data_IF_569196922355
#
_entry.id   IF_569196922355
#
_cell.length_a   1.000
_cell.length_b   1.000
_cell.length_c   1.000
_cell.angle_alpha   90.00
_cell.angle_beta   90.00
_cell.angle_gamma   90.00
#
_symmetry.space_group_name_H-M   'P 1'
#
loop_
_entity.id
_entity.type
_entity.pdbx_description
1 polymer ?
#
# COMPACT_ATOMS: atom_id res chain seq x y z
N UNK A 1 -5.86 -0.14 -40.77
CA UNK A 1 -6.53 -1.05 -39.96
C UNK A 1 -5.88 -2.57 -39.15
N UNK A 2 -4.95 -2.46 -38.24
CA UNK A 2 -4.84 -3.43 -37.19
C UNK A 2 -4.39 -2.63 -36.27
N UNK A 3 -6.04 -2.99 -35.01
CA UNK A 3 -6.34 -2.96 -34.04
C UNK A 3 -5.28 -3.75 -33.30
N UNK A 4 -4.00 -2.88 -33.16
CA UNK A 4 -2.76 -3.64 -32.05
C UNK A 4 -4.10 -3.11 -30.32
N UNK A 5 -4.58 -3.83 -29.75
CA UNK A 5 -4.96 -3.30 -28.62
C UNK A 5 -4.02 -3.06 -27.31
N UNK A 6 -3.17 -2.05 -27.26
CA UNK A 6 -2.18 -1.77 -26.25
C UNK A 6 -2.65 -1.55 -24.99
N UNK A 7 -3.72 -2.36 -23.89
CA UNK A 7 -3.30 -2.79 -22.88
C UNK A 7 -2.02 -2.55 -22.45
N UNK A 8 -1.22 -1.39 -22.24
CA UNK A 8 -0.22 -0.87 -21.12
C UNK A 8 -1.06 -0.65 -19.73
N UNK A 9 -0.92 -1.28 -18.78
CA UNK A 9 -1.67 -1.52 -17.37
C UNK A 9 -0.97 0.09 -17.31
N UNK A 10 -2.17 0.92 -17.14
CA UNK A 10 -1.98 2.14 -16.64
C UNK A 10 -2.00 2.18 -15.21
N UNK A 11 -0.95 2.32 -14.11
CA UNK A 11 -0.76 2.82 -12.90
C UNK A 11 0.10 1.55 -12.53
N UNK A 12 1.61 2.59 -11.81
CA UNK A 12 3.01 1.71 -11.69
C UNK A 12 2.66 0.70 -10.89
N UNK A 13 3.27 -0.49 -11.74
CA UNK A 13 3.80 -1.24 -11.35
C UNK A 13 4.94 -0.44 -10.17
N UNK A 14 4.85 -0.23 -9.33
CA UNK A 14 6.00 -0.18 -8.33
C UNK A 14 6.81 -1.25 -8.34
N UNK A 15 7.84 -0.69 -9.29
CA UNK A 15 9.50 -1.29 -9.68
C UNK A 15 9.58 -1.87 -7.71
N UNK A 16 9.07 -3.08 -7.38
CA UNK A 16 9.77 -3.52 -6.35
C UNK A 16 11.44 -3.64 -6.38
N UNK A 17 12.17 -2.29 -6.54
CA UNK A 17 13.40 -2.35 -6.15
C UNK A 17 13.61 -2.72 -4.74
N UNK A 18 13.70 -4.38 -4.60
CA UNK A 18 14.19 -4.79 -3.46
C UNK A 18 15.55 -3.88 -3.56
N UNK A 19 16.40 -3.73 -2.48
CA UNK A 19 17.56 -3.20 -1.78
C UNK A 19 17.53 -3.95 -0.48
N UNK A 20 18.23 -5.42 -0.49
CA UNK A 20 19.15 -5.55 0.51
C UNK A 20 20.48 -4.77 0.53
N UNK A 21 20.99 -4.11 1.28
CA UNK A 21 22.59 -4.50 1.83
C UNK A 21 22.50 -4.76 3.26
N UNK A 22 23.07 -6.13 3.09
CA UNK A 22 23.57 -6.73 4.41
C UNK A 22 24.65 -5.72 4.95
N UNK A 23 24.93 -5.40 6.04
CA UNK A 23 26.03 -5.55 7.13
C UNK A 23 25.43 -5.53 8.33
N UNK A 24 25.62 -6.25 8.95
CA UNK A 24 26.38 -6.05 10.90
C UNK A 24 25.52 -5.40 11.36
N UNK A 25 24.88 -5.77 12.77
CA UNK A 25 25.00 -5.10 14.22
C UNK A 25 25.67 -4.25 14.43
N UNK A 26 25.48 -2.91 14.70
CA UNK A 26 25.90 -2.12 15.68
C UNK A 26 24.59 -1.73 16.30
N UNK A 27 24.38 -1.62 17.32
CA UNK A 27 24.09 -1.07 18.75
C UNK A 27 24.58 0.09 19.06
N UNK A 28 23.94 1.66 18.54
CA UNK A 28 23.95 2.57 18.88
C UNK A 28 22.67 3.60 19.02
N UNK A 29 22.28 3.64 20.69
CA UNK A 29 21.58 4.42 21.05
C UNK A 29 21.13 6.19 20.55
N UNK A 30 20.79 5.96 19.17
CA UNK A 30 20.19 7.94 18.56
C UNK A 30 18.91 7.84 18.76
N UNK A 31 18.40 7.01 19.07
CA UNK A 31 16.85 6.81 19.44
C UNK A 31 16.18 8.08 19.93
N UNK A 32 16.88 9.19 20.47
CA UNK A 32 16.64 10.51 20.61
C UNK A 32 16.65 11.73 20.18
N UNK A 33 17.33 12.17 19.08
CA UNK A 33 17.04 12.85 17.99
C UNK A 33 16.58 12.97 16.80
N UNK A 34 16.09 12.26 16.37
CA UNK A 34 15.16 11.50 15.00
C UNK A 34 13.69 11.58 15.40
N UNK A 35 12.95 12.00 16.68
CA UNK A 35 12.18 12.20 17.75
C UNK A 35 11.88 14.03 17.72
N UNK A 36 12.48 14.31 17.71
CA UNK A 36 11.94 16.17 16.56
C UNK A 36 11.41 15.58 15.56
N UNK A 37 10.45 16.46 15.52
CA UNK A 37 9.26 16.65 14.31
C UNK A 37 10.60 16.29 12.88
N UNK A 38 10.74 15.05 12.14
CA UNK A 38 11.11 15.20 10.48
C UNK A 38 10.56 16.14 9.97
N UNK A 39 11.65 17.69 9.96
CA UNK A 39 11.29 18.56 8.99
C UNK A 39 11.74 17.98 7.70
N UNK A 40 10.53 16.99 7.51
CA UNK A 40 10.37 16.85 5.63
C UNK A 40 9.64 18.43 4.90
N UNK A 41 10.33 19.32 4.89
CA UNK A 41 10.23 20.36 4.39
C UNK A 41 10.69 19.80 2.95
N UNK A 42 9.67 19.92 1.76
CA UNK A 42 10.17 20.00 0.56
C UNK A 42 11.20 20.36 -0.29
N UNK A 43 12.09 21.34 0.62
CA UNK A 43 13.04 22.27 0.30
C UNK A 43 14.65 21.51 1.04
N UNK A 44 14.59 20.11 1.35
CA UNK A 44 15.30 19.65 2.29
C UNK A 44 16.11 18.49 1.39
N UNK A 45 15.96 18.37 0.09
CA UNK A 45 16.53 17.67 -0.78
C UNK A 45 17.16 18.13 -1.80
N UNK A 46 18.92 18.62 -1.21
CA UNK A 46 19.48 19.53 -1.93
C UNK A 46 20.42 17.85 -2.97
N UNK A 47 20.51 18.06 -4.42
CA UNK A 47 21.89 17.68 -4.87
C UNK A 47 22.13 16.42 -5.41
N UNK A 48 21.66 15.84 -5.57
CA UNK A 48 21.66 14.14 -6.28
C UNK A 48 21.08 14.40 -7.42
N UNK A 49 22.03 14.21 -8.64
CA UNK A 49 22.23 14.21 -10.10
C UNK A 49 20.32 13.55 -10.45
N UNK A 50 20.51 14.99 -11.43
CA UNK A 50 19.56 15.00 -12.31
C UNK A 50 17.92 14.52 -12.32
N UNK A 51 17.39 14.59 -11.77
CA UNK A 51 16.25 14.48 -12.16
C UNK A 51 14.59 15.34 -11.84
N UNK A 52 15.20 16.87 -12.19
CA UNK A 52 13.80 17.81 -12.76
C UNK A 52 14.57 19.08 -13.39
N UNK A 53 13.66 19.18 -14.83
CA UNK A 53 13.73 20.25 -15.03
C UNK A 53 12.24 20.98 -15.61
N UNK A 54 10.87 20.44 -15.16
CA UNK A 54 10.06 21.19 -15.35
C UNK A 54 8.78 21.18 -14.37
N UNK A 55 8.77 21.19 -12.97
CA UNK A 55 7.80 21.23 -11.95
C UNK A 55 7.71 22.67 -11.96
N UNK A 56 6.85 22.90 -13.09
CA UNK A 56 5.60 23.95 -12.86
C UNK A 56 4.25 23.57 -12.34
N UNK A 57 4.50 24.85 -11.20
CA UNK A 57 2.75 24.80 -10.50
C UNK A 57 1.59 25.39 -11.51
N UNK A 58 0.67 24.76 -11.73
CA UNK A 58 -0.51 25.14 -12.28
C UNK A 58 -0.86 26.65 -12.17
N UNK A 59 -1.93 26.99 -13.53
CA UNK A 59 -1.79 28.59 -13.29
C UNK A 59 -3.21 28.51 -12.22
N UNK A 60 -3.66 27.29 -11.21
CA UNK A 60 -3.96 27.83 -10.04
C UNK A 60 -3.65 27.90 -9.12
N UNK A 61 -2.39 27.75 -9.00
CA UNK A 61 -1.45 27.35 -7.94
C UNK A 61 -1.98 26.05 -6.80
N UNK A 62 -2.81 25.07 -7.21
CA UNK A 62 -3.00 23.90 -6.21
C UNK A 62 -2.70 22.70 -6.66
N UNK A 63 -1.64 22.44 -7.75
CA UNK A 63 -1.25 21.35 -7.93
C UNK A 63 0.24 21.23 -8.44
N UNK A 64 0.68 20.34 -8.29
CA UNK A 64 2.18 20.25 -8.63
C UNK A 64 2.28 19.36 -9.70
N UNK A 65 2.27 19.96 -11.04
CA UNK A 65 1.83 19.21 -12.53
C UNK A 65 3.66 17.91 -12.67
N UNK A 66 3.60 17.35 -12.35
CA UNK A 66 4.92 16.36 -12.76
C UNK A 66 5.08 15.47 -14.15
N UNK A 67 5.84 15.57 -15.06
CA UNK A 67 6.03 15.02 -15.97
C UNK A 67 6.53 13.51 -15.90
N UNK A 68 5.70 12.50 -16.20
CA UNK A 68 6.65 10.76 -16.03
C UNK A 68 6.12 10.58 -17.28
N UNK A 69 7.46 10.24 -18.24
CA UNK A 69 7.74 9.88 -20.04
C UNK A 69 6.57 10.80 -20.16
N UNK A 70 5.68 10.21 -21.21
CA UNK A 70 5.00 10.83 -21.79
C UNK A 70 3.46 11.70 -20.58
N UNK A 71 3.08 11.06 -19.88
CA UNK A 71 2.35 11.79 -18.89
C UNK A 71 2.65 12.74 -17.93
N UNK A 72 1.39 13.47 -18.12
CA UNK A 72 1.12 14.94 -17.02
C UNK A 72 0.62 14.63 -16.07
N UNK A 73 1.18 14.28 -14.94
CA UNK A 73 0.70 13.93 -13.70
C UNK A 73 0.25 15.37 -12.88
N UNK A 74 -0.90 15.17 -11.40
CA UNK A 74 -1.00 16.56 -11.01
C UNK A 74 -1.14 16.28 -9.67
N UNK A 75 -0.21 16.52 -8.76
CA UNK A 75 -0.21 16.24 -7.25
C UNK A 75 -0.36 17.52 -6.45
N UNK A 76 -2.12 17.27 -5.33
CA UNK A 76 -2.09 18.18 -4.73
C UNK A 76 -1.31 18.76 -3.64
N UNK A 77 -1.04 20.27 -3.64
CA UNK A 77 -0.64 20.72 -3.09
C UNK A 77 -0.66 20.67 -1.65
N UNK A 78 -0.54 20.04 -0.84
CA UNK A 78 -0.57 20.20 0.65
C UNK A 78 0.18 21.04 1.58
N UNK A 79 -0.38 22.17 2.04
CA UNK A 79 0.67 22.72 3.36
C UNK A 79 0.60 21.86 4.16
N UNK A 80 2.54 22.05 4.71
CA UNK A 80 3.04 21.35 5.76
C UNK A 80 2.32 21.64 7.08
N UNK A 81 1.63 22.34 7.28
CA UNK A 81 0.51 22.20 8.32
C UNK A 81 -0.09 21.56 8.70
N UNK A 82 -0.64 21.30 7.62
CA UNK A 82 -1.90 20.63 7.61
C UNK A 82 -1.47 18.92 6.90
N UNK A 83 -0.34 18.76 6.99
CA UNK A 83 0.24 17.05 7.18
C UNK A 83 -0.15 16.25 8.11
N UNK A 84 -0.47 15.25 8.28
CA UNK A 84 -0.66 14.57 9.39
C UNK A 84 0.29 13.47 9.49
N UNK A 85 1.52 13.94 10.81
CA UNK A 85 2.37 13.14 11.57
C UNK A 85 2.19 12.03 10.96
N UNK A 86 3.12 10.88 10.19
CA UNK A 86 3.03 9.60 9.73
C UNK A 86 2.38 9.19 8.77
N UNK A 87 1.41 10.06 7.93
CA UNK A 87 0.78 9.75 6.83
C UNK A 87 2.09 10.03 5.98
N UNK A 88 1.93 9.20 5.01
CA UNK A 88 3.06 9.28 3.71
C UNK A 88 1.72 9.61 2.62
N UNK A 89 2.15 11.11 2.12
CA UNK A 89 1.44 11.53 1.08
C UNK A 89 2.33 11.36 -0.40
N UNK A 90 1.38 11.49 -1.41
CA UNK A 90 1.72 11.01 -2.99
C UNK A 90 3.26 11.67 -3.54
N UNK A 91 3.77 12.59 -3.10
CA UNK A 91 4.68 13.17 -3.38
C UNK A 91 5.79 12.61 -2.75
N UNK A 92 5.44 11.71 -1.37
CA UNK A 92 6.33 11.37 -0.72
C UNK A 92 6.79 9.96 -1.19
N UNK A 93 5.20 8.99 -1.08
CA UNK A 93 5.63 8.23 -1.98
C UNK A 93 6.08 7.74 -3.34
N UNK A 94 5.81 8.61 -4.30
CA UNK A 94 6.52 8.89 -5.29
C UNK A 94 8.20 9.10 -5.50
N UNK A 95 8.47 9.74 -4.74
CA UNK A 95 9.75 10.68 -4.64
C UNK A 95 10.59 10.49 -3.57
N UNK A 96 10.20 10.59 -2.29
CA UNK A 96 11.00 10.52 -1.17
C UNK A 96 11.13 8.89 -1.04
N UNK A 97 12.81 8.41 -0.99
CA UNK A 97 13.06 7.06 -0.50
C UNK A 97 13.19 6.16 0.57
N UNK A 98 11.98 7.03 1.47
CA UNK A 98 11.88 7.11 2.75
C UNK A 98 10.98 6.13 3.56
N UNK A 99 11.04 4.90 3.05
CA UNK A 99 9.73 4.23 3.65
C UNK A 99 10.00 3.49 4.53
N UNK A 100 11.11 3.47 5.42
CA UNK A 100 11.84 3.24 6.66
C UNK A 100 11.64 4.27 7.83
N UNK A 101 11.23 5.40 7.23
CA UNK A 101 10.90 6.30 7.93
C UNK A 101 9.57 6.57 8.77
N UNK A 102 8.70 6.10 7.81
CA UNK A 102 7.05 5.96 8.27
C UNK A 102 6.65 4.92 9.01
N UNK A 103 7.72 3.70 8.54
CA UNK A 103 7.82 2.47 9.60
C UNK A 103 8.42 2.34 10.93
N UNK A 104 9.47 3.36 10.88
CA UNK A 104 10.05 3.94 11.94
C UNK A 104 8.99 4.81 12.88
N UNK A 105 8.38 5.68 12.67
CA UNK A 105 7.37 6.72 13.21
C UNK A 105 5.96 6.18 13.19
N UNK A 106 6.01 5.10 12.85
CA UNK A 106 4.58 4.71 13.42
C UNK A 106 4.86 3.12 13.81
N UNK A 107 5.45 2.78 14.22
CA UNK A 107 6.30 1.38 15.18
C UNK A 107 5.15 2.04 16.17
N UNK A 108 3.89 0.94 16.88
CA UNK A 108 3.35 0.65 18.22
C UNK A 108 4.59 0.62 19.21
N UNK A 109 4.54 1.40 20.47
CA UNK A 109 5.56 0.59 21.55
C UNK A 109 5.13 -1.02 21.75
N UNK A 110 6.44 -1.69 22.38
CA UNK A 110 6.32 -2.90 22.74
C UNK A 110 6.27 -3.98 21.71
N UNK A 111 6.84 -3.36 20.17
CA UNK A 111 7.03 -3.94 18.71
C UNK A 111 8.51 -3.66 18.61
N UNK A 112 8.76 -4.69 17.70
CA UNK A 112 10.32 -4.76 16.61
C UNK A 112 9.26 -4.20 14.83
N UNK A 113 10.23 -4.17 14.23
CA UNK A 113 9.84 -3.87 12.50
C UNK A 113 9.92 -5.32 12.41
N UNK A 114 9.25 -5.94 11.55
CA UNK A 114 9.05 -7.21 10.74
C UNK A 114 9.00 -6.85 9.20
N UNK A 115 9.88 -7.75 8.52
CA UNK A 115 9.42 -7.75 7.27
C UNK A 115 7.65 -8.58 6.99
N UNK A 116 6.74 -7.89 6.43
CA UNK A 116 5.70 -8.00 5.70
C UNK A 116 5.46 -8.20 4.45
N UNK A 117 4.06 -8.19 3.95
CA UNK A 117 3.67 -8.00 2.99
C UNK A 117 3.22 -7.10 2.49
N UNK A 118 2.97 -5.96 1.51
CA UNK A 118 2.97 -4.16 0.95
C UNK A 118 2.01 -4.61 -0.12
N UNK A 119 0.97 -5.27 -0.52
CA UNK A 119 -0.05 -5.72 -1.83
C UNK A 119 -1.12 -4.39 -1.68
N UNK A 120 -1.28 -4.02 -0.01
CA UNK A 120 -2.06 -2.54 -0.12
C UNK A 120 -2.10 -1.71 -0.96
N UNK A 121 -0.39 -1.32 -1.02
CA UNK A 121 0.18 -0.01 -1.08
C UNK A 121 -0.42 0.58 -2.36
N UNK A 122 -1.11 1.22 -2.89
CA UNK A 122 -1.28 2.23 -4.24
C UNK A 122 -1.26 3.69 -4.28
N UNK A 123 -0.96 4.21 -5.17
CA UNK A 123 -0.76 5.65 -5.26
C UNK A 123 -1.84 6.27 -6.60
N UNK A 124 -2.39 7.08 -6.62
CA UNK A 124 -2.77 7.49 -7.91
C UNK A 124 -2.96 8.93 -7.75
N UNK A 125 -2.26 9.66 -8.75
CA UNK A 125 -2.84 10.78 -8.89
C UNK A 125 -3.82 11.50 -9.67
N UNK A 126 -4.09 12.66 -9.49
CA UNK A 126 -5.41 13.71 -10.12
C UNK A 126 -4.87 13.57 -11.04
N UNK A 127 -6.52 14.05 -12.38
CA UNK A 127 -6.01 13.89 -13.51
C UNK A 127 -7.09 14.97 -13.79
N UNK A 128 -7.22 16.31 -13.20
CA UNK A 128 -7.94 17.55 -13.09
C UNK A 128 -8.65 18.17 -14.43
N UNK A 129 -9.37 18.34 -14.73
CA UNK A 129 -10.29 18.63 -15.88
C UNK A 129 -9.43 20.40 -16.87
N UNK A 130 -8.66 20.82 -16.12
CA UNK A 130 -8.10 21.99 -16.60
C UNK A 130 -6.95 21.26 -17.14
N UNK A 131 -6.61 20.03 -16.86
CA UNK A 131 -5.07 19.56 -17.75
C UNK A 131 -5.92 18.49 -19.12
N UNK A 132 -7.36 18.84 -19.50
CA UNK A 132 -7.80 18.54 -20.94
C UNK A 132 -7.66 20.02 -21.62
N UNK A 133 -6.57 20.18 -22.62
CA UNK A 133 -6.56 20.91 -23.77
C UNK A 133 -6.56 20.34 -24.91
N UNK A 134 -7.14 19.27 -25.29
CA UNK A 134 -6.91 18.23 -26.42
C UNK A 134 -7.97 17.36 -26.47
N UNK A 135 -8.52 17.08 -27.70
CA UNK A 135 -9.61 15.57 -28.06
C UNK A 135 -8.64 14.45 -27.48
N UNK A 136 -7.18 14.32 -27.56
CA UNK A 136 -6.44 13.07 -27.38
C UNK A 136 -6.29 13.22 -25.87
N UNK A 137 -5.82 14.12 -25.01
CA UNK A 137 -5.92 13.87 -23.49
C UNK A 137 -7.59 14.23 -23.42
N UNK A 138 -8.56 14.43 -23.61
CA UNK A 138 -10.04 13.46 -23.26
C UNK A 138 -9.74 12.31 -23.53
N UNK A 139 -9.19 11.54 -24.85
CA UNK A 139 -9.82 10.26 -24.68
C UNK A 139 -8.83 9.83 -23.74
N UNK A 140 -7.31 10.06 -23.34
CA UNK A 140 -6.25 9.81 -22.73
C UNK A 140 -7.21 9.32 -20.61
N UNK A 141 -7.46 10.71 -20.50
CA UNK A 141 -8.92 10.99 -19.48
C UNK A 141 -9.55 10.08 -19.29
N UNK A 142 -10.37 9.70 -20.20
CA UNK A 142 -11.34 8.69 -19.94
C UNK A 142 -11.29 7.24 -20.00
N UNK A 143 -9.66 6.82 -20.56
CA UNK A 143 -9.50 5.53 -20.53
C UNK A 143 -8.46 5.53 -19.07
N UNK A 144 -8.01 6.85 -18.64
CA UNK A 144 -7.19 6.59 -17.34
C UNK A 144 -8.85 6.20 -16.21
N UNK A 145 -9.74 7.05 -16.50
CA UNK A 145 -10.90 6.72 -15.30
C UNK A 145 -11.33 5.34 -15.47
N UNK A 146 -11.53 4.85 -16.40
CA UNK A 146 -11.87 3.32 -16.75
C UNK A 146 -10.67 2.81 -16.02
N UNK A 147 -9.31 2.43 -16.09
CA UNK A 147 -8.29 1.90 -15.67
C UNK A 147 -8.44 2.12 -14.05
N UNK A 148 -8.18 3.17 -13.49
CA UNK A 148 -8.04 3.62 -11.99
C UNK A 148 -9.11 3.32 -11.42
N UNK A 149 -10.40 3.48 -11.79
CA UNK A 149 -11.77 2.48 -11.40
C UNK A 149 -11.93 0.84 -10.76
N UNK A 150 -11.31 0.59 -12.57
CA UNK A 150 -11.34 -0.93 -12.25
C UNK A 150 -9.84 -1.60 -11.21
N UNK A 151 -8.70 -0.99 -11.17
CA UNK A 151 -7.43 -0.96 -10.21
C UNK A 151 -7.77 -0.83 -8.53
N UNK A 152 -8.39 0.46 -8.76
CA UNK A 152 -8.50 0.92 -7.14
C UNK A 152 -9.75 0.82 -6.71
N UNK A 153 -11.02 0.73 -7.23
CA UNK A 153 -11.90 0.05 -6.78
C UNK A 153 -12.12 -0.89 -5.82
N UNK A 154 -11.38 -1.83 -5.99
CA UNK A 154 -11.17 -2.64 -4.83
C UNK A 154 -9.64 -3.22 -4.68
N UNK A 155 -9.14 -3.27 -3.47
CA UNK A 155 -7.84 -3.27 -3.51
C UNK A 155 -7.85 -4.29 -2.23
N UNK A 156 -7.01 -5.52 -2.52
CA UNK A 156 -7.09 -6.61 -2.27
C UNK A 156 -5.60 -7.14 -1.61
N UNK A 157 -5.02 -7.23 -0.41
CA UNK A 157 -3.81 -7.62 0.40
C UNK A 157 -4.03 -8.98 1.16
N UNK A 158 -2.64 -9.28 1.31
CA UNK A 158 -2.82 -10.64 1.97
C UNK A 158 -2.01 -10.59 3.08
N UNK A 159 -2.25 -10.36 4.61
CA UNK A 159 -1.15 -10.10 5.84
C UNK A 159 0.13 -10.68 5.88
N UNK A 160 -0.26 -11.77 5.85
CA UNK A 160 0.84 -13.54 5.88
C UNK A 160 1.64 -13.03 4.25
N UNK A 161 3.03 -12.70 4.53
CA UNK A 161 4.20 -12.91 3.40
C UNK A 161 4.11 -14.60 3.19
N UNK A 162 4.02 -14.95 1.59
CA UNK A 162 4.56 -16.12 1.46
C UNK A 162 6.26 -15.99 1.11
N UNK A 163 6.84 -17.20 1.58
CA UNK A 163 8.49 -17.47 0.66
C UNK A 163 8.34 -18.55 0.51
N UNK A 164 9.54 -18.52 -0.70
CA UNK A 164 8.98 -20.22 -1.05
C UNK A 164 10.78 -20.56 -0.79
N UNK A 165 11.23 -21.43 -1.06
CA UNK A 165 11.97 -22.40 -0.74
C UNK A 165 13.49 -22.20 -1.58
N UNK A 166 12.64 -21.93 -2.68
CA UNK A 166 13.81 -21.45 -4.02
C UNK A 166 14.47 -19.62 -3.44
N UNK A 167 13.45 -18.93 -3.36
CA UNK A 167 14.01 -17.56 -2.61
C UNK A 167 14.82 -17.09 -1.66
N UNK A 168 14.80 -18.38 -1.14
CA UNK A 168 16.24 -18.16 -0.53
C UNK A 168 17.39 -18.13 -0.75
N UNK A 169 17.54 -18.05 -1.96
CA UNK A 169 18.31 -17.70 -3.07
C UNK A 169 17.90 -16.09 -3.52
N UNK A 170 19.29 -15.15 -3.24
CA UNK A 170 18.94 -13.68 -3.33
C UNK A 170 19.46 -13.84 -5.04
N UNK A 171 18.66 -12.40 -5.99
CA UNK A 171 18.93 -11.94 -6.70
C UNK A 171 19.21 -12.53 -8.35
N UNK A 172 18.47 -11.64 -9.39
CA UNK A 172 19.00 -11.80 -10.80
C UNK A 172 17.90 -12.72 -11.20
N UNK A 173 17.15 -12.97 -11.44
CA UNK A 173 15.65 -13.35 -12.72
C UNK A 173 15.41 -12.36 -13.89
N UNK A 174 16.00 -12.87 -14.79
CA UNK A 174 16.20 -11.71 -15.64
C UNK A 174 15.44 -13.19 -16.89
N UNK A 175 14.49 -13.70 -15.87
CA UNK A 175 13.42 -14.99 -16.69
C UNK A 175 12.24 -14.72 -16.33
N UNK A 176 11.20 -14.04 -17.19
CA UNK A 176 9.82 -14.16 -16.57
C UNK A 176 9.35 -15.52 -15.48
N UNK A 177 8.84 -14.92 -14.60
CA UNK A 177 7.86 -15.64 -13.65
C UNK A 177 7.80 -17.41 -14.49
N UNK A 178 7.93 -18.48 -14.35
CA UNK A 178 6.94 -19.68 -14.91
C UNK A 178 5.85 -19.60 -13.95
N UNK A 179 4.96 -19.08 -14.07
CA UNK A 179 3.72 -18.71 -13.55
C UNK A 179 2.79 -20.19 -13.37
N UNK A 180 2.84 -21.22 -13.74
CA UNK A 180 2.67 -22.49 -13.38
C UNK A 180 3.54 -23.55 -12.72
N UNK A 181 4.68 -22.99 -12.53
CA UNK A 181 5.71 -23.72 -11.39
C UNK A 181 5.29 -23.95 -9.71
N UNK A 182 4.82 -25.10 -9.47
CA UNK A 182 4.50 -25.08 -8.09
C UNK A 182 5.87 -25.34 -7.60
N UNK A 183 5.70 -24.35 -6.22
CA UNK A 183 6.80 -24.61 -5.41
C UNK A 183 5.97 -24.45 -3.75
N UNK A 184 6.71 -24.94 -2.77
CA UNK A 184 6.91 -25.41 -1.73
C UNK A 184 6.34 -23.84 -1.20
N UNK A 185 5.27 -22.96 -0.21
CA UNK A 185 5.15 -22.13 0.16
C UNK A 185 5.07 -22.17 1.41
N UNK A 186 5.78 -20.82 2.81
CA UNK A 186 5.93 -20.96 3.87
C UNK A 186 5.20 -19.79 4.17
N UNK A 187 4.29 -19.63 5.18
CA UNK A 187 3.64 -18.26 5.84
C UNK A 187 4.39 -17.55 6.64
N UNK A 188 4.93 -16.75 6.62
CA UNK A 188 5.75 -15.35 7.35
C UNK A 188 4.64 -14.90 8.06
N UNK A 189 4.54 -14.63 9.56
CA UNK A 189 3.02 -13.98 9.95
C UNK A 189 3.98 -12.43 10.18
N UNK A 190 2.67 -11.86 10.94
CA UNK A 190 3.02 -10.61 11.21
C UNK A 190 1.61 -10.64 12.41
N UNK A 191 2.39 -9.65 13.64
CA UNK A 191 1.53 -9.50 14.64
C UNK A 191 0.66 -7.90 14.62
N UNK A 192 0.98 -7.01 13.61
CA UNK A 192 0.38 -5.68 14.01
C UNK A 192 1.07 -5.09 12.43
N UNK A 193 -0.34 -4.83 11.73
CA UNK A 193 0.08 -4.00 10.61
C UNK A 193 -0.70 -2.41 10.87
N UNK A 194 0.30 -1.37 10.43
CA UNK A 194 0.22 0.20 10.50
C UNK A 194 -0.47 0.15 8.38
N UNK A 195 -1.30 0.96 8.69
CA UNK A 195 -1.38 1.64 6.91
C UNK A 195 -1.56 3.08 7.06
N UNK A 196 -1.00 3.57 6.23
CA UNK A 196 -1.48 5.04 5.83
C UNK A 196 -2.49 5.41 5.17
N UNK A 197 -3.04 6.21 5.12
CA UNK A 197 -3.97 6.83 4.00
C UNK A 197 -3.84 8.35 3.58
N UNK A 198 -3.66 8.82 2.54
CA UNK A 198 -3.53 10.53 2.37
C UNK A 198 -4.78 10.23 1.64
N UNK A 199 -5.77 10.88 2.10
CA UNK A 199 -6.97 10.87 1.48
C UNK A 199 -7.05 13.01 1.04
N UNK A 200 -6.56 13.12 1.22
CA UNK A 200 -6.49 15.17 0.57
C UNK A 200 -7.79 15.82 1.16
N UNK A 201 -8.61 15.30 2.34
CA UNK A 201 -9.43 16.07 2.50
C UNK A 201 -9.76 17.27 2.86
N UNK A 202 -8.92 17.95 3.12
CA UNK A 202 -8.21 19.07 3.54
C UNK A 202 -8.37 20.12 1.57
N UNK A 203 -7.64 19.25 0.82
CA UNK A 203 -8.05 20.21 -0.77
C UNK A 203 -9.13 19.71 -1.36
N UNK A 204 -10.01 18.31 -1.09
CA UNK A 204 -11.06 18.40 -2.00
C UNK A 204 -12.40 18.35 -0.78
N UNK A 205 -13.23 19.18 -1.59
CA UNK A 205 -14.85 19.31 -1.13
C UNK A 205 -15.44 18.07 -0.56
N UNK A 206 -15.36 17.24 -1.21
CA UNK A 206 -15.91 15.47 -0.84
C UNK A 206 -14.63 14.79 -1.17
N UNK A 207 -14.78 13.23 -0.56
CA UNK A 207 -13.84 12.45 -0.75
C UNK A 207 -14.60 11.01 -1.00
N UNK A 208 -14.15 10.30 -1.42
CA UNK A 208 -14.52 9.22 -1.76
C UNK A 208 -15.02 8.05 -0.48
N UNK A 209 -15.81 7.51 -0.64
CA UNK A 209 -16.13 6.04 0.76
C UNK A 209 -15.33 5.20 0.33
N UNK A 210 -14.29 5.22 1.59
CA UNK A 210 -13.40 3.74 1.49
C UNK A 210 -13.92 3.17 2.55
N UNK A 211 -13.96 2.01 2.77
CA UNK A 211 -13.63 0.91 3.65
C UNK A 211 -13.16 -0.12 3.53
N UNK A 212 -12.74 0.04 4.88
CA UNK A 212 -11.68 -1.41 5.10
C UNK A 212 -12.29 -2.45 5.95
N UNK A 213 -12.08 -3.57 4.90
CA UNK A 213 -12.89 -5.10 5.54
C UNK A 213 -11.67 -6.18 6.07
N UNK A 214 -11.45 -6.91 6.80
CA UNK A 214 -10.27 -7.70 6.92
C UNK A 214 -10.86 -9.24 7.43
N UNK A 215 -11.09 -9.76 6.60
CA UNK A 215 -11.44 -11.38 6.29
C UNK A 215 -10.43 -12.62 6.85
N UNK A 216 -10.83 -13.39 7.98
CA UNK A 216 -9.85 -14.93 7.93
C UNK A 216 -10.15 -16.12 6.80
N UNK A 217 -9.23 -16.21 5.90
CA UNK A 217 -9.33 -17.77 5.99
C UNK A 217 -8.79 -18.93 6.81
N UNK A 218 -9.94 -19.70 7.30
CA UNK A 218 -9.55 -20.84 7.94
C UNK A 218 -8.52 -22.06 6.99
N UNK A 219 -8.22 -22.79 7.80
CA UNK A 219 -7.37 -23.41 7.21
C UNK A 219 -8.22 -25.18 6.17
N UNK A 220 -9.21 -24.88 6.85
CA UNK A 220 -10.42 -25.76 6.04
C UNK A 220 -11.18 -25.21 4.43
N UNK A 221 -11.20 -23.61 4.39
CA UNK A 221 -11.19 -23.15 3.79
C UNK A 221 -10.38 -23.07 2.80
N UNK A 222 -8.83 -22.93 3.42
CA UNK A 222 -7.66 -22.52 2.48
C UNK A 222 -7.62 -24.17 1.64
N UNK A 223 -8.32 -25.30 2.13
CA UNK A 223 -7.92 -26.72 1.74
C UNK A 223 -9.20 -27.07 0.57
N UNK A 224 -10.23 -25.66 0.33
CA UNK A 224 -10.83 -25.83 -0.63
C UNK A 224 -10.19 -25.33 -2.20
N UNK A 225 -9.69 -24.47 -1.97
CA UNK A 225 -9.31 -23.42 -2.91
C UNK A 225 -7.50 -24.26 -3.55
N UNK A 226 -7.02 -24.16 -2.49
CA UNK A 226 -5.27 -24.09 -2.46
C UNK A 226 -5.27 -25.81 -1.63
N UNK A 227 -4.07 -26.42 -2.35
CA UNK A 227 -3.52 -27.67 -1.92
C UNK A 227 -3.35 -27.78 -0.47
N UNK A 228 -3.31 -28.92 0.54
CA UNK A 228 -3.35 -28.77 1.91
C UNK A 228 -1.50 -28.75 2.37
N UNK A 229 -0.86 -29.63 1.18
CA UNK A 229 0.79 -29.36 1.62
C UNK A 229 1.59 -27.95 1.25
N UNK A 230 0.59 -26.79 0.77
CA UNK A 230 1.61 -25.85 0.27
C UNK A 230 2.30 -26.02 -0.82
N UNK A 231 2.01 -26.45 -1.65
CA UNK A 231 2.42 -26.75 -3.34
C UNK A 231 1.81 -26.33 -4.12
N UNK A 232 2.18 -25.30 -4.52
CA UNK A 232 1.52 -24.54 -5.21
C UNK A 232 2.06 -23.54 -6.22
N UNK A 233 1.27 -22.80 -7.33
CA UNK A 233 1.99 -22.01 -8.43
C UNK A 233 1.17 -20.54 -8.22
N UNK A 234 1.99 -19.84 -8.50
CA UNK A 234 1.15 -17.95 -8.66
C UNK A 234 -0.17 -18.25 -9.54
N UNK A 235 -0.29 -18.76 -10.56
CA UNK A 235 -2.00 -18.92 -11.47
C UNK A 235 -2.66 -19.98 -10.37
N UNK A 236 -2.18 -20.56 -9.47
CA UNK A 236 -3.32 -21.33 -8.53
C UNK A 236 -3.65 -20.39 -7.45
N UNK A 237 -2.85 -19.17 -6.93
CA UNK A 237 -2.93 -18.27 -6.19
C UNK A 237 -3.98 -17.18 -6.35
N UNK A 238 -3.67 -16.85 -8.15
CA UNK A 238 -4.74 -16.54 -8.71
C UNK A 238 -6.22 -16.63 -9.07
N UNK A 239 -6.18 -17.94 -8.94
CA UNK A 239 -7.34 -18.32 -9.44
C UNK A 239 -8.35 -18.29 -8.07
N UNK A 240 -7.34 -18.43 -6.79
CA UNK A 240 -8.27 -18.55 -5.67
C UNK A 240 -8.64 -17.46 -5.54
N UNK A 241 -7.68 -16.28 -5.44
CA UNK A 241 -8.39 -14.78 -5.18
C UNK A 241 -9.35 -14.75 -5.87
N UNK A 242 -9.43 -15.00 -7.47
CA UNK A 242 -10.58 -14.66 -8.55
C UNK A 242 -11.90 -15.27 -7.64
N UNK A 243 -11.55 -15.95 -7.28
CA UNK A 243 -12.89 -17.40 -6.67
C UNK A 243 -13.51 -16.81 -5.81
N UNK A 244 -12.26 -16.19 -4.83
CA UNK A 244 -12.92 -15.31 -3.27
C UNK A 244 -13.29 -13.83 -3.65
N UNK A 245 -13.24 -13.41 -4.46
CA UNK A 245 -13.89 -12.44 -4.97
C UNK A 245 -14.94 -12.29 -5.95
N UNK A 246 -15.04 -13.41 -7.11
CA UNK A 246 -16.12 -13.70 -7.31
C UNK A 246 -17.34 -13.95 -6.32
N UNK A 247 -17.39 -14.67 -5.16
CA UNK A 247 -17.96 -15.08 -3.80
C UNK A 247 -18.13 -13.91 -3.18
N UNK A 248 -17.62 -12.69 -3.27
CA UNK A 248 -17.54 -11.33 -2.17
C UNK A 248 -17.04 -12.24 -0.67
N UNK A 249 -16.05 -12.87 -0.90
CA UNK A 249 -15.23 -13.57 0.20
C UNK A 249 -15.84 -14.25 1.66
N UNK A 250 -17.43 -14.40 0.81
CA UNK A 250 -18.65 -15.55 1.46
C UNK A 250 -17.90 -16.86 2.43
N UNK A 251 -16.95 -17.58 2.02
CA UNK A 251 -16.48 -18.24 2.31
C UNK A 251 -15.47 -18.30 3.67
N UNK A 252 -15.33 -17.09 4.00
CA UNK A 252 -13.83 -16.53 4.94
C UNK A 252 -14.91 -15.77 5.75
N UNK A 253 -14.26 -15.91 7.18
CA UNK A 253 -14.72 -15.04 8.16
C UNK A 253 -14.54 -13.36 7.98
N UNK A 254 -15.92 -12.77 8.32
CA UNK A 254 -15.56 -11.21 8.38
C UNK A 254 -15.19 -10.91 10.13
N UNK A 255 -14.07 -10.63 10.16
CA UNK A 255 -13.14 -10.19 11.51
C UNK A 255 -13.36 -8.52 12.13
N UNK A 256 -13.10 -7.66 10.66
CA UNK A 256 -13.26 -6.13 11.26
C UNK A 256 -13.86 -5.43 9.71
N UNK A 257 -14.33 -4.41 10.44
CA UNK A 257 -14.59 -3.40 9.40
C UNK A 257 -14.71 -2.05 9.72
N UNK A 258 -14.09 -0.81 8.98
CA UNK A 258 -13.64 0.35 9.18
C UNK A 258 -14.01 1.38 7.98
N UNK A 259 -15.00 2.29 8.32
CA UNK A 259 -14.92 3.39 7.23
C UNK A 259 -13.73 4.04 7.52
N UNK A 260 -13.07 4.65 6.59
CA UNK A 260 -11.78 5.70 6.53
C UNK A 260 -11.78 6.40 5.69
N UNK A 261 -12.57 7.75 6.67
CA UNK A 261 -12.85 8.77 6.09
C UNK A 261 -12.46 10.04 6.54
N UNK A 262 -11.02 10.27 6.96
CA UNK A 262 -10.43 10.92 7.27
C UNK A 262 -8.77 10.57 7.05
N UNK A 263 -7.64 11.51 6.44
CA UNK A 263 -6.29 11.03 6.25
C UNK A 263 -5.94 10.52 7.78
N UNK A 264 -5.11 9.71 7.77
CA UNK A 264 -4.36 8.89 8.94
C UNK A 264 -3.68 7.51 8.95
N UNK A 265 -2.89 7.33 9.95
CA UNK A 265 -2.39 5.53 10.12
C UNK A 265 -3.15 4.94 10.93
N UNK A 266 -3.81 3.91 10.61
CA UNK A 266 -4.78 2.69 11.06
C UNK A 266 -3.74 1.30 11.34
N UNK A 267 -4.46 0.71 12.21
CA UNK A 267 -3.79 -0.16 12.42
C UNK A 267 -4.48 -1.24 12.19
N UNK A 268 -4.39 -2.75 12.51
CA UNK A 268 -4.89 -4.18 12.29
C UNK A 268 -3.79 -4.99 12.74
N UNK A 269 -4.65 -5.58 13.99
CA UNK A 269 -4.20 -6.21 15.38
C UNK A 269 -4.29 -8.04 15.20
N UNK A 270 -3.16 -8.33 13.78
CA UNK A 270 -3.68 -9.94 13.48
C UNK A 270 -2.93 -11.05 14.91
N UNK A 271 -2.41 -10.30 16.04
CA UNK A 271 -2.38 -11.09 16.96
C UNK A 271 -3.80 -11.20 17.51
N UNK A 272 -4.46 -10.33 17.75
CA UNK A 272 -5.89 -10.57 18.44
C UNK A 272 -6.91 -11.33 17.57
N UNK A 273 -7.06 -11.05 15.85
CA UNK A 273 -7.80 -11.59 14.75
C UNK A 273 -7.56 -12.76 15.19
N UNK A 274 -6.63 -13.29 15.50
CA UNK A 274 -6.07 -14.91 15.04
C UNK A 274 -5.45 -15.21 15.93
N UNK A 275 -5.64 -14.84 17.28
CA UNK A 275 -5.42 -15.34 18.47
C UNK A 275 -5.61 -16.22 19.08
N UNK A 276 -6.39 -17.49 18.33
CA UNK A 276 -6.57 -18.85 18.34
C UNK A 276 -6.04 -19.54 17.29
N UNK A 277 -4.61 -19.12 16.18
CA UNK A 277 -4.28 -19.54 15.09
C UNK A 277 -5.46 -20.39 14.31
N UNK A 278 -6.74 -19.86 13.64
CA UNK A 278 -7.73 -20.80 13.49
C UNK A 278 -7.40 -20.38 11.82
N UNK A 279 -7.25 -19.26 11.65
CA UNK A 279 -6.81 -18.78 9.99
C UNK A 279 -5.39 -18.86 9.80
N UNK A 280 -5.41 -19.14 8.34
CA UNK A 280 -4.13 -19.56 7.67
C UNK A 280 -3.32 -18.58 7.05
N UNK A 281 -4.22 -17.30 6.77
CA UNK A 281 -4.18 -16.32 6.16
C UNK A 281 -5.40 -15.16 6.40
N UNK A 282 -4.98 -13.73 6.53
CA UNK A 282 -5.97 -13.13 6.14
C UNK A 282 -5.64 -12.05 5.21
N UNK A 283 -7.06 -11.60 4.76
CA UNK A 283 -7.14 -10.48 3.30
C UNK A 283 -7.56 -9.16 4.22
N UNK A 284 -6.88 -8.13 3.50
CA UNK A 284 -7.39 -6.85 3.98
C UNK A 284 -8.35 -6.56 2.14
N UNK A 285 -9.67 -6.08 2.28
CA UNK A 285 -9.89 -5.83 1.55
C UNK A 285 -10.41 -3.98 1.29
N UNK A 286 -9.72 -3.33 0.67
CA UNK A 286 -10.20 -1.95 0.78
C UNK A 286 -11.04 -1.36 -0.28
N UNK A 287 -12.62 -0.68 -0.18
CA UNK A 287 -13.33 -1.17 -1.06
C UNK A 287 -13.49 0.88 -0.98
N UNK A 288 -14.07 0.78 -2.29
CA UNK A 288 -14.00 2.62 -2.82
C UNK A 288 -15.47 2.51 -3.56
N UNK A 289 -16.52 3.57 -3.14
CA UNK A 289 -17.61 3.51 -4.06
C UNK A 289 -17.45 3.19 -5.29
N UNK A 290 -17.20 4.96 -5.98
CA UNK A 290 -16.42 5.40 -7.04
C UNK A 290 -15.10 6.57 -6.82
N UNK A 291 -14.08 6.46 -7.42
CA UNK A 291 -13.37 7.07 -7.45
C UNK A 291 -12.92 8.08 -8.85
N UNK A 292 -13.25 9.46 -8.34
CA UNK A 292 -13.04 10.21 -9.30
C UNK A 292 -11.42 10.61 -10.17
N UNK A 293 -12.14 10.90 -11.38
CA UNK A 293 -10.47 10.59 -12.57
C UNK A 293 -9.48 11.96 -11.52
N UNK A 294 -10.28 12.65 -11.03
CA UNK A 294 -9.83 14.13 -10.65
C UNK A 294 -9.38 13.89 -9.00
N UNK A 295 -9.56 13.15 -8.17
CA UNK A 295 -9.71 12.81 -6.84
C UNK A 295 -7.33 12.20 -6.78
N UNK A 296 -7.02 12.56 -6.09
CA UNK A 296 -5.60 11.87 -5.83
C UNK A 296 -5.91 11.21 -4.44
N UNK A 297 -5.05 9.77 -4.08
CA UNK A 297 -4.91 9.02 -3.27
C UNK A 297 -3.51 8.47 -3.30
N UNK A 298 -3.13 8.66 -1.70
CA UNK A 298 -2.24 7.51 -1.37
C UNK A 298 -2.41 6.38 -0.59
N UNK A 299 -1.65 5.20 -0.22
CA UNK A 299 -2.22 4.10 0.80
C UNK A 299 -0.88 3.37 0.63
N UNK A 300 -0.11 3.54 1.62
CA UNK A 300 1.07 2.86 2.26
C UNK A 300 0.46 1.75 3.02
N UNK A 301 0.82 0.17 3.08
CA UNK A 301 1.01 -0.64 4.26
C UNK A 301 2.31 -1.48 4.36
N UNK A 302 3.61 -1.38 3.70
CA UNK A 302 4.96 -1.85 4.59
C UNK A 302 5.35 -0.95 5.53
N UNK A 303 4.34 -1.09 6.60
CA UNK A 303 4.63 -1.11 8.11
C UNK A 303 4.32 -1.71 9.32
N UNK A 304 5.16 -3.32 8.96
CA UNK A 304 4.28 -4.03 9.72
C UNK A 304 5.32 -4.53 10.70
N UNK A 305 5.18 -4.82 11.95
CA UNK A 305 5.55 -5.08 13.55
C UNK A 305 5.20 -6.28 14.50
N UNK A 306 6.05 -7.18 14.51
CA UNK A 306 6.02 -8.10 15.89
C UNK A 306 6.05 -7.53 17.24
N UNK A 307 4.87 -8.17 17.86
CA UNK A 307 5.42 -7.94 19.92
C UNK A 307 6.19 -8.40 20.26
N UNK A 308 7.17 -7.33 20.87
CA UNK A 308 8.04 -8.03 21.53
C UNK A 308 7.77 -7.56 22.93
N UNK A 309 6.99 -6.66 23.27
CA UNK A 309 6.67 -6.46 25.01
C UNK A 309 5.17 -6.28 24.58
N UNK A 310 4.55 -7.01 25.77
CA UNK A 310 3.28 -7.28 25.61
C UNK A 310 2.54 -6.16 26.48
N UNK A 311 3.39 -6.04 27.30
CA UNK A 311 2.69 -5.36 28.03
C UNK A 311 2.40 -3.74 27.93
N UNK A 312 3.82 -3.62 27.11
CA UNK A 312 4.13 -1.58 26.42
C UNK A 312 2.94 -1.85 25.31
N UNK A 313 2.64 -3.05 24.80
CA UNK A 313 1.92 -2.98 23.42
C UNK A 313 0.29 -3.01 24.28
N UNK A 314 0.10 -3.93 25.22
CA UNK A 314 -1.34 -3.53 25.65
C UNK A 314 -1.36 -1.92 26.29
N UNK A 315 -0.53 -1.00 26.97
CA UNK A 315 -1.00 -0.18 27.04
C UNK A 315 -1.15 1.16 26.00
N UNK A 316 0.02 0.92 24.91
CA UNK A 316 -0.05 1.41 23.72
C UNK A 316 -1.64 1.52 22.87
N UNK A 317 -1.51 0.14 22.36
CA UNK A 317 -2.89 0.26 21.82
C UNK A 317 -4.13 0.85 22.57
N UNK A 318 -4.63 0.76 24.18
CA UNK A 318 -5.25 1.42 24.60
C UNK A 318 -5.61 2.57 23.99
N UNK A 319 -4.17 3.75 24.18
CA UNK A 319 -4.19 4.78 23.93
C UNK A 319 -4.02 5.03 22.91
N UNK A 320 -4.54 4.21 21.48
CA UNK A 320 -4.98 4.20 20.33
C UNK A 320 -5.69 3.81 19.66
N UNK A 321 -6.62 2.96 20.30
CA UNK A 321 -7.78 2.27 20.05
C UNK A 321 -8.91 2.67 19.23
N UNK A 322 -8.79 3.86 19.14
CA UNK A 322 -9.69 4.98 17.98
C UNK A 322 -9.14 4.73 16.65
N UNK A 323 -7.66 4.21 16.15
CA UNK A 323 -6.92 4.13 15.49
C UNK A 323 -7.34 2.89 14.32
N UNK A 324 -7.49 1.72 15.57
CA UNK A 324 -7.85 0.30 15.05
C UNK A 324 -8.72 -0.18 14.27
N UNK A 325 -8.35 -0.47 13.00
CA UNK A 325 -9.72 -1.51 12.40
C UNK A 325 -10.23 -2.38 12.82
N UNK A 326 -11.45 -2.38 13.82
CA UNK A 326 -12.21 -3.25 14.28
C UNK A 326 -13.64 -3.49 13.89
#
# INVERSE_FOLDING_TARGET
MKKLLLTMALLGTVFTVSACSGNKDVVSDESSELLAKPEVTQAATKEGESFNDNSETDETGKYEKIQYGIYELYFPIIKESDKIRGVEYLYDAYFAENVNVHKSINRPEGTSSAEGNTQLSCCAAAFPEFAVDSEEKQITRDEMAKSKNELIKTRVARAYRESDEETNVSYERDEEADRNKKMKHEFKHVDVQAVSFALYESFYETIPNLTVNVYGMSYSTWNKYMPEDDVYSINDTKAMMTALAENNYSDCDKLASRKIDKSGVYYMDYSEYNKDNIYKQLFIVAEFDEMPIDYAVAINDDMNYNISNSQDYAKWKEDNKDKFIE
#
